data_IF_713923564907
#
_entry.id   IF_713923564907
#
_cell.length_a   1.000
_cell.length_b   1.000
_cell.length_c   1.000
_cell.angle_alpha   90.00
_cell.angle_beta   90.00
_cell.angle_gamma   90.00
#
_symmetry.space_group_name_H-M   'P 1'
#
loop_
_entity.id
_entity.type
_entity.pdbx_description
1 polymer ?
#
# COMPACT_ATOMS: atom_id res chain seq x y z
N UNK A 1 3.51 -27.64 -13.08
CA UNK A 1 2.69 -27.01 -11.47
C UNK A 1 2.80 -25.57 -11.37
N UNK A 2 1.96 -24.58 -12.14
CA UNK A 2 1.87 -23.18 -11.17
C UNK A 2 2.28 -22.75 -10.03
N UNK A 3 3.02 -22.89 -9.23
CA UNK A 3 3.20 -22.28 -8.18
C UNK A 3 3.34 -20.77 -7.81
N UNK A 4 1.77 -20.43 -8.25
CA UNK A 4 1.38 -18.97 -8.15
C UNK A 4 1.29 -18.89 -6.46
N UNK A 5 2.13 -18.15 -5.96
CA UNK A 5 2.62 -17.93 -4.59
C UNK A 5 1.36 -16.53 -4.54
N UNK A 6 0.67 -16.07 -3.43
CA UNK A 6 -0.37 -15.43 -2.72
C UNK A 6 0.52 -14.51 -3.07
N UNK A 7 -0.18 -13.03 -3.94
CA UNK A 7 0.67 -11.52 -3.80
C UNK A 7 0.92 -10.99 -2.56
N UNK A 8 1.69 -10.08 -2.11
CA UNK A 8 2.04 -9.60 -0.75
C UNK A 8 1.86 -8.26 -1.00
N UNK A 9 1.06 -7.92 0.32
CA UNK A 9 0.86 -6.60 0.74
C UNK A 9 2.07 -5.75 1.30
N UNK A 10 2.06 -4.59 0.93
CA UNK A 10 2.66 -3.68 1.16
C UNK A 10 2.77 -2.36 1.82
N UNK A 11 2.92 -1.79 2.63
CA UNK A 11 2.48 -0.26 2.80
C UNK A 11 3.96 0.64 2.48
N UNK A 12 3.75 1.90 1.82
CA UNK A 12 4.72 2.63 1.76
C UNK A 12 4.40 4.29 2.45
N UNK A 13 5.24 4.74 3.22
CA UNK A 13 5.08 5.70 3.89
C UNK A 13 6.07 6.85 3.81
N UNK A 14 5.93 7.66 4.27
CA UNK A 14 6.76 9.62 4.02
C UNK A 14 6.66 9.61 2.42
N UNK A 15 5.93 9.34 1.65
CA UNK A 15 5.54 9.91 0.24
C UNK A 15 5.35 11.57 0.41
N UNK A 16 5.77 12.11 -0.74
CA UNK A 16 5.16 13.54 -0.81
C UNK A 16 4.33 13.80 -1.37
N UNK A 17 3.64 14.99 -0.55
CA UNK A 17 2.14 15.09 -0.97
C UNK A 17 1.88 15.80 -2.20
N UNK A 18 3.29 15.57 -3.12
CA UNK A 18 3.01 16.08 -4.79
C UNK A 18 2.69 15.17 -5.87
N UNK A 19 3.35 13.67 -5.07
CA UNK A 19 3.46 12.47 -5.63
C UNK A 19 2.11 12.16 -6.19
N UNK A 20 2.02 11.69 -7.36
CA UNK A 20 0.75 10.27 -8.14
C UNK A 20 1.15 9.18 -8.18
N UNK A 21 0.09 7.89 -8.33
CA UNK A 21 0.26 6.48 -8.58
C UNK A 21 1.40 6.59 -9.71
N UNK A 22 1.47 7.26 -10.66
CA UNK A 22 2.17 6.63 -11.77
C UNK A 22 3.93 7.18 -11.47
N UNK A 23 3.96 8.45 -10.65
CA UNK A 23 5.51 8.77 -10.40
C UNK A 23 5.27 7.79 -9.32
N UNK A 24 4.79 7.00 -8.26
CA UNK A 24 5.53 6.58 -7.65
C UNK A 24 5.58 5.62 -7.85
N UNK A 25 4.59 4.63 -8.57
CA UNK A 25 4.79 3.39 -9.69
C UNK A 25 6.48 3.53 -10.49
N UNK A 26 6.89 5.07 -11.09
CA UNK A 26 7.90 4.94 -11.48
C UNK A 26 9.46 4.82 -10.70
N UNK A 27 9.21 4.84 -9.46
CA UNK A 27 10.14 4.86 -8.71
C UNK A 27 10.83 3.09 -8.08
N UNK A 28 10.18 2.09 -8.72
CA UNK A 28 10.51 1.06 -8.81
C UNK A 28 11.18 0.73 -10.10
N UNK A 29 12.14 -0.40 -9.62
CA UNK A 29 12.77 -1.24 -10.89
C UNK A 29 11.85 -1.51 -12.08
N UNK A 30 12.15 -1.37 -12.98
CA UNK A 30 11.17 -1.46 -14.39
C UNK A 30 10.60 -2.62 -14.66
N UNK A 31 11.61 -3.88 -14.47
CA UNK A 31 10.70 -5.25 -14.14
C UNK A 31 9.86 -5.54 -13.57
N UNK A 32 10.08 -4.44 -12.15
CA UNK A 32 8.96 -4.76 -10.90
C UNK A 32 7.44 -4.06 -11.18
N UNK A 33 7.51 -2.80 -11.70
CA UNK A 33 6.40 -2.30 -12.64
C UNK A 33 5.39 -3.07 -12.91
N UNK A 34 5.60 -4.04 -14.19
CA UNK A 34 4.53 -4.77 -14.53
C UNK A 34 3.94 -5.89 -13.01
N UNK A 35 4.80 -5.82 -12.31
CA UNK A 35 4.13 -6.85 -11.10
C UNK A 35 3.56 -5.89 -9.86
N UNK A 36 3.49 -4.46 -9.90
CA UNK A 36 2.81 -3.57 -8.82
C UNK A 36 1.33 -2.94 -9.31
N UNK A 37 0.96 -3.13 -8.22
CA UNK A 37 -0.74 -2.39 -8.24
C UNK A 37 -0.92 -1.81 -7.11
N UNK A 38 -0.75 -0.37 -7.24
CA UNK A 38 -1.18 1.16 -6.19
C UNK A 38 -2.63 0.40 -6.22
N UNK A 39 -2.92 0.52 -4.66
CA UNK A 39 -4.40 -0.11 -4.65
C UNK A 39 -4.69 1.11 -3.64
N UNK A 40 -4.09 2.17 -3.11
CA UNK A 40 -4.15 3.13 -2.73
C UNK A 40 -3.39 4.27 -2.10
N UNK A 41 -3.25 5.39 -2.42
CA UNK A 41 -2.43 6.86 -2.48
C UNK A 41 -3.26 7.77 -1.59
N UNK A 42 -3.02 7.81 -0.01
CA UNK A 42 -3.78 9.04 0.50
C UNK A 42 -3.02 9.94 1.79
N UNK A 43 -3.62 10.91 2.17
CA UNK A 43 -3.09 11.62 2.84
C UNK A 43 -2.22 10.80 3.88
N UNK A 44 -0.97 10.82 4.65
CA UNK A 44 -0.63 10.33 6.26
C UNK A 44 -1.53 11.06 7.04
N UNK A 45 -1.95 9.60 8.01
CA UNK A 45 -2.64 11.14 9.47
C UNK A 45 -2.06 10.70 10.61
N UNK A 46 -0.73 10.46 10.18
CA UNK A 46 0.51 10.53 10.94
C UNK A 46 1.34 11.37 11.13
N UNK A 47 1.40 12.29 10.21
CA UNK A 47 2.28 13.54 9.79
C UNK A 47 1.25 14.82 8.91
N UNK A 48 1.00 15.66 10.05
CA UNK A 48 0.10 16.57 9.32
C UNK A 48 0.51 17.83 9.18
N UNK A 49 2.28 17.97 9.82
CA UNK A 49 2.89 19.28 9.98
C UNK A 49 3.37 19.82 8.41
N UNK A 50 3.16 20.95 8.20
CA UNK A 50 3.61 21.61 6.58
C UNK A 50 2.99 21.02 5.07
N UNK A 51 3.53 20.65 4.29
CA UNK A 51 3.15 20.42 2.75
C UNK A 51 2.31 19.07 2.47
N UNK A 52 2.37 18.06 3.93
CA UNK A 52 2.09 17.10 4.11
C UNK A 52 2.81 15.24 3.50
N UNK A 53 2.70 14.71 4.17
CA UNK A 53 2.83 13.21 3.45
C UNK A 53 2.12 12.37 2.84
N UNK A 54 2.05 11.72 1.92
CA UNK A 54 1.06 10.29 1.69
C UNK A 54 1.58 9.19 1.83
N UNK A 55 0.58 8.08 2.45
CA UNK A 55 0.77 6.68 2.55
C UNK A 55 -0.27 6.07 1.42
N UNK A 56 0.79 4.87 0.84
CA UNK A 56 0.33 4.12 -0.33
C UNK A 56 -0.01 2.81 0.14
N UNK A 57 -1.04 1.99 -0.46
CA UNK A 57 -1.18 0.32 -0.55
C UNK A 57 -0.69 -0.25 -1.40
N UNK A 58 0.10 -0.94 -1.77
CA UNK A 58 0.57 -1.82 -3.13
C UNK A 58 0.20 -3.08 -2.27
N UNK A 59 -0.10 -3.65 -3.99
CA UNK A 59 0.16 -5.28 -3.95
C UNK A 59 1.17 -5.34 -4.94
N UNK A 60 2.21 -6.48 -4.60
CA UNK A 60 3.07 -7.02 -5.36
C UNK A 60 3.07 -8.14 -5.99
N UNK A 61 2.89 -8.63 -6.99
CA UNK A 61 2.58 -10.33 -7.71
C UNK A 61 3.89 -10.54 -8.56
N UNK A 62 4.91 -11.04 -8.67
CA UNK A 62 5.98 -10.97 -9.11
C UNK A 62 5.34 -13.07 -9.68
N UNK A 63 5.07 -13.24 -10.79
CA UNK A 63 4.44 -14.21 -11.57
C UNK A 63 5.48 -15.41 -11.70
N UNK A 64 6.60 -14.62 -12.17
CA UNK A 64 7.94 -15.34 -12.95
C UNK A 64 9.12 -15.50 -12.09
N UNK A 65 9.33 -15.22 -10.52
CA UNK A 65 10.56 -15.50 -9.90
C UNK A 65 9.70 -16.41 -8.88
N UNK A 66 10.37 -18.04 -8.80
CA UNK A 66 10.64 -19.42 -8.02
C UNK A 66 11.02 -18.95 -6.89
N UNK A 67 11.68 -17.38 -6.71
CA UNK A 67 12.12 -16.73 -5.18
C UNK A 67 11.08 -15.68 -4.69
N UNK A 68 11.00 -16.01 -3.37
CA UNK A 68 10.72 -14.47 -2.96
C UNK A 68 11.26 -13.35 -2.92
N UNK A 69 11.01 -12.47 -3.61
CA UNK A 69 11.81 -11.39 -3.68
C UNK A 69 11.16 -9.94 -3.12
N UNK A 70 11.98 -9.39 -2.71
CA UNK A 70 11.30 -7.97 -2.31
C UNK A 70 10.74 -6.89 -3.72
N UNK A 71 9.85 -6.07 -4.29
CA UNK A 71 10.04 -4.86 -4.98
C UNK A 71 11.32 -4.53 -5.04
N UNK A 72 12.29 -4.11 -6.05
CA UNK A 72 13.03 -2.78 -5.95
C UNK A 72 13.00 -2.16 -5.81
N UNK A 73 13.10 -0.83 -5.02
CA UNK A 73 12.76 0.54 -5.16
C UNK A 73 14.51 1.07 -6.12
N UNK A 74 14.61 1.81 -6.97
CA UNK A 74 15.37 2.84 -7.48
C UNK A 74 16.04 3.92 -6.40
N UNK A 75 17.45 3.59 -6.47
CA UNK A 75 17.88 4.39 -5.62
C UNK A 75 17.46 5.81 -4.62
N UNK A 76 16.58 7.09 -5.49
CA UNK A 76 16.13 7.98 -5.04
C UNK A 76 14.74 8.50 -4.64
N UNK A 77 14.23 7.81 -3.55
CA UNK A 77 13.30 8.14 -2.48
C UNK A 77 13.46 7.58 -1.43
N UNK A 78 13.50 8.58 -0.72
CA UNK A 78 12.87 8.88 0.74
C UNK A 78 11.85 8.34 1.39
N UNK A 79 11.12 7.21 1.14
CA UNK A 79 9.78 6.87 1.37
C UNK A 79 10.21 5.43 1.74
N UNK A 80 9.55 5.06 3.23
CA UNK A 80 9.66 3.84 3.82
C UNK A 80 9.11 2.75 3.62
N UNK A 81 9.10 1.47 2.92
CA UNK A 81 8.33 0.40 2.60
C UNK A 81 8.50 -0.41 3.72
N UNK A 82 7.19 -0.59 4.34
CA UNK A 82 7.16 -1.11 5.39
C UNK A 82 6.74 -2.96 4.96
N UNK A 83 7.30 -3.87 5.48
CA UNK A 83 7.55 -5.31 4.70
C UNK A 83 6.26 -6.00 5.35
N UNK A 84 5.91 -5.13 6.82
CA UNK A 84 4.95 -6.24 7.54
C UNK A 84 4.00 -5.72 7.86
N UNK A 85 3.42 -4.92 6.76
CA UNK A 85 2.23 -4.58 6.62
C UNK A 85 0.88 -5.63 6.10
N UNK A 86 0.18 -5.79 7.22
CA UNK A 86 -0.78 -6.82 7.04
C UNK A 86 -1.87 -6.30 6.80
N UNK A 87 -2.43 -5.80 6.02
CA UNK A 87 -3.36 -4.65 5.46
C UNK A 87 -4.50 -4.69 6.00
N UNK A 88 -4.73 -3.84 6.39
CA UNK A 88 -6.43 -3.42 6.93
C UNK A 88 -7.25 -4.87 7.15
N UNK A 89 -7.47 -5.00 8.10
CA UNK A 89 -8.32 -6.36 8.41
C UNK A 89 -9.29 -6.04 7.74
N UNK A 90 -9.17 -6.93 6.33
CA UNK A 90 -10.39 -6.61 5.44
C UNK A 90 -11.51 -6.52 5.90
N UNK A 91 -12.42 -5.54 5.57
CA UNK A 91 -13.78 -5.13 6.06
C UNK A 91 -14.29 -6.22 6.28
N UNK A 92 -14.91 -6.62 7.65
CA UNK A 92 -15.37 -8.19 7.98
C UNK A 92 -16.70 -8.34 7.15
N UNK A 93 -16.65 -8.67 5.74
CA UNK A 93 -17.85 -8.37 5.36
C UNK A 93 -18.49 -9.28 5.31
N UNK A 94 -19.61 -9.38 6.18
CA UNK A 94 -20.16 -10.41 6.87
C UNK A 94 -21.06 -10.88 5.74
N UNK A 95 -20.54 -12.27 5.53
CA UNK A 95 -21.55 -13.30 4.47
C UNK A 95 -23.10 -13.28 4.79
N UNK A 96 -23.84 -11.94 5.42
CA UNK A 96 -24.83 -11.81 5.83
C UNK A 96 -25.16 -10.07 6.35
N UNK A 97 -26.27 -9.71 5.64
CA UNK A 97 -26.32 -8.19 5.89
C UNK A 97 -26.56 -8.11 7.56
N UNK A 98 -25.43 -6.98 7.96
CA UNK A 98 -25.18 -7.17 9.51
C UNK A 98 -25.79 -5.66 9.62
N UNK A 99 -26.68 -5.18 10.62
CA UNK A 99 -27.05 -3.64 10.81
C UNK A 99 -25.79 -3.58 12.20
N UNK A 100 -25.35 -2.09 11.72
CA UNK A 100 -24.56 -1.80 13.08
C UNK A 100 -24.83 -0.10 13.18
N UNK A 101 -25.13 -0.17 14.56
CA UNK A 101 -25.92 1.28 14.92
C UNK A 101 -24.49 1.78 14.96
N UNK A 102 -24.49 3.14 14.75
CA UNK A 102 -23.20 4.07 14.93
C UNK A 102 -23.22 5.48 15.79
N UNK A 103 -22.72 4.74 17.03
CA UNK A 103 -22.97 5.93 18.14
C UNK A 103 -21.79 6.82 17.92
N UNK A 104 -22.35 8.18 17.35
CA UNK A 104 -20.91 9.13 16.93
C UNK A 104 -21.24 9.86 18.90
N UNK A 105 -20.36 10.18 19.53
CA UNK A 105 -19.87 10.84 20.68
C UNK A 105 -19.29 11.95 20.77
N UNK A 106 -20.36 13.41 20.60
CA UNK A 106 -19.93 14.62 20.60
C UNK A 106 -19.45 15.20 21.60
N UNK A 107 -18.05 15.32 22.09
CA UNK A 107 -17.81 16.01 23.04
C UNK A 107 -18.45 17.52 23.65
N UNK A 108 -19.12 18.17 24.41
CA UNK A 108 -19.37 18.97 24.09
C UNK A 108 -18.22 20.32 25.04
#
# INVERSE_FOLDING_TARGET
>A
MVSSRPPTWRRIQNIPAHFTEARLKSCFHSDDKKCIQIKSLVPDVSNYDGDGTLTATMLFSPQELREPREPRAEEYDDFDMDKDFIGFTPLNNPGKDVCADIIAVTGL
#
